data_IF_086575389599
#
_entry.id   IF_086575389599
#
_cell.length_a   1.000
_cell.length_b   1.000
_cell.length_c   1.000
_cell.angle_alpha   90.00
_cell.angle_beta   90.00
_cell.angle_gamma   90.00
#
_symmetry.space_group_name_H-M   'P 1'
#
loop_
_entity.id
_entity.type
_entity.pdbx_description
1 polymer ?
#
# COMPACT_ATOMS: atom_id res chain seq x y z
N UNK A 1 -10.96 19.10 14.10
CA UNK A 1 -11.02 18.07 13.37
C UNK A 1 -11.51 16.97 14.03
N UNK A 2 -13.08 16.18 14.10
CA UNK A 2 -13.12 14.84 14.69
C UNK A 2 -12.66 14.09 13.73
N UNK A 3 -12.24 12.49 14.72
CA UNK A 3 -11.03 11.83 14.26
C UNK A 3 -12.51 10.60 13.93
N UNK A 4 -12.59 10.70 12.42
CA UNK A 4 -13.01 9.42 11.93
C UNK A 4 -12.23 8.30 11.23
N UNK A 5 -12.64 7.29 11.87
CA UNK A 5 -11.58 6.28 11.54
C UNK A 5 -11.93 5.59 9.77
N UNK A 6 -13.10 5.82 9.45
CA UNK A 6 -13.18 5.57 8.21
C UNK A 6 -12.85 6.12 6.98
N UNK A 7 -12.11 7.28 7.90
CA UNK A 7 -11.50 8.20 6.93
C UNK A 7 -9.79 8.60 7.17
N UNK A 8 -9.40 8.78 8.40
CA UNK A 8 -8.27 8.80 9.31
C UNK A 8 -7.55 7.34 9.18
N UNK A 9 -8.32 6.84 9.48
CA UNK A 9 -7.85 4.78 10.13
C UNK A 9 -7.28 4.59 8.84
N UNK A 10 -8.06 4.83 7.33
CA UNK A 10 -7.79 4.31 6.43
C UNK A 10 -6.68 4.82 5.62
N UNK A 11 -6.45 6.68 6.02
CA UNK A 11 -5.30 6.89 5.20
C UNK A 11 -4.42 6.54 5.82
N UNK A 12 -4.36 6.46 7.24
CA UNK A 12 -2.79 6.00 8.16
C UNK A 12 -2.70 4.47 7.85
N UNK A 13 -3.75 3.61 7.69
CA UNK A 13 -3.45 2.23 7.36
C UNK A 13 -2.82 2.03 6.07
N UNK A 14 -3.45 3.09 5.41
CA UNK A 14 -3.04 2.95 3.62
C UNK A 14 -1.35 3.76 3.45
N UNK A 15 -0.99 4.26 3.95
CA UNK A 15 0.85 5.11 3.95
C UNK A 15 1.72 3.90 4.65
N UNK A 16 0.69 3.11 5.85
CA UNK A 16 1.65 2.05 6.44
C UNK A 16 1.73 0.52 5.59
N UNK A 17 1.12 0.33 4.56
CA UNK A 17 1.11 -0.55 3.35
C UNK A 17 1.90 0.10 2.49
N UNK A 18 2.04 1.48 1.91
CA UNK A 18 3.03 1.91 1.25
C UNK A 18 3.85 2.04 1.07
N UNK A 19 4.87 2.30 2.69
CA UNK A 19 5.69 1.90 3.44
C UNK A 19 6.37 0.60 3.45
N UNK A 20 5.58 -0.14 3.49
CA UNK A 20 6.21 -1.55 3.72
C UNK A 20 6.52 -2.00 1.97
N UNK A 21 5.47 -1.45 0.85
CA UNK A 21 5.37 -2.06 -0.14
C UNK A 21 6.70 -1.20 -0.96
N UNK A 22 6.87 -0.10 -0.85
CA UNK A 22 8.07 0.62 -1.00
C UNK A 22 9.53 -0.18 -0.66
N UNK A 23 9.53 -0.24 0.96
CA UNK A 23 10.71 -0.74 1.18
C UNK A 23 10.85 -2.27 0.65
N UNK A 24 9.68 -3.03 0.17
CA UNK A 24 10.53 -4.55 -0.70
C UNK A 24 10.77 -3.86 -1.85
N UNK A 25 9.69 -3.22 -3.08
CA UNK A 25 10.04 -2.94 -3.90
C UNK A 25 11.59 -2.35 -4.16
N UNK A 26 11.94 -1.00 -3.22
CA UNK A 26 13.16 -0.10 -3.72
C UNK A 26 14.35 -1.48 -3.20
N UNK A 27 14.58 -2.16 -2.32
CA UNK A 27 15.49 -3.37 -1.76
C UNK A 27 15.58 -4.52 -2.93
N UNK A 28 14.37 -4.16 -3.72
CA UNK A 28 14.33 -6.06 -4.58
C UNK A 28 15.67 -5.06 -5.92
N UNK A 29 16.53 -6.12 -6.13
CA UNK A 29 17.61 -6.07 -7.11
C UNK A 29 17.77 -7.40 -7.39
N UNK A 30 18.36 -7.10 -8.97
CA UNK A 30 18.62 -8.34 -9.41
C UNK A 30 20.38 -8.66 -9.89
N UNK A 31 20.62 -9.58 -8.83
CA UNK A 31 22.40 -10.03 -8.67
C UNK A 31 22.23 -11.10 -9.22
N UNK A 32 24.02 -11.33 -9.25
CA UNK A 32 24.25 -12.97 -10.04
C UNK A 32 24.09 -13.56 -8.46
N UNK A 33 23.04 -15.25 -9.16
CA UNK A 33 22.99 -16.09 -7.72
C UNK A 33 21.35 -15.87 -7.29
N UNK A 34 20.61 -14.93 -7.64
CA UNK A 34 19.21 -14.34 -7.67
C UNK A 34 18.76 -15.71 -8.20
N UNK A 35 17.43 -16.00 -7.35
CA UNK A 35 17.00 -17.10 -7.93
C UNK A 35 15.42 -16.55 -8.59
N UNK A 36 15.44 -17.08 -9.89
CA UNK A 36 13.97 -15.74 -10.55
C UNK A 36 12.89 -16.31 -9.77
N UNK A 37 12.45 -17.35 -9.06
CA UNK A 37 11.45 -17.34 -8.56
C UNK A 37 10.91 -16.27 -7.51
N UNK A 38 12.44 -16.55 -6.42
CA UNK A 38 11.80 -16.19 -5.26
C UNK A 38 12.09 -14.16 -5.63
N UNK A 39 12.39 -13.89 -6.72
CA UNK A 39 12.15 -11.98 -7.09
C UNK A 39 11.15 -11.96 -7.57
N UNK A 40 10.59 -12.47 -8.65
CA UNK A 40 9.53 -12.69 -8.86
C UNK A 40 8.02 -12.18 -8.00
N UNK A 41 8.30 -13.27 -7.06
CA UNK A 41 7.42 -13.51 -6.03
C UNK A 41 7.15 -12.05 -4.94
N UNK A 42 8.90 -12.08 -4.80
CA UNK A 42 8.74 -10.52 -4.15
C UNK A 42 8.10 -9.50 -4.72
N UNK A 43 8.26 -9.23 -5.72
CA UNK A 43 8.12 -8.59 -6.75
C UNK A 43 6.22 -8.61 -7.07
N UNK A 44 5.94 -9.79 -6.84
CA UNK A 44 4.13 -9.71 -7.29
C UNK A 44 3.82 -9.48 -5.40
N UNK A 45 4.32 -9.44 -4.65
CA UNK A 45 3.87 -9.21 -3.10
C UNK A 45 3.89 -7.62 -2.85
N UNK A 46 5.04 -6.87 -3.19
CA UNK A 46 5.02 -5.76 -3.32
C UNK A 46 3.77 -5.41 -4.11
N UNK A 47 3.66 -5.77 -5.41
CA UNK A 47 2.55 -4.87 -6.11
C UNK A 47 1.53 -5.25 -5.92
N UNK A 48 0.99 -6.32 -4.91
CA UNK A 48 -0.24 -6.62 -4.47
C UNK A 48 -0.64 -5.99 -2.72
N UNK A 49 0.66 -5.79 -2.26
CA UNK A 49 0.33 -4.00 -1.30
C UNK A 49 0.52 -2.39 -2.03
N UNK A 50 0.90 -2.08 -2.76
CA UNK A 50 0.57 -0.76 -3.67
C UNK A 50 -1.24 -1.20 -4.19
N UNK A 51 -2.08 -2.14 -4.82
CA UNK A 51 -3.02 -2.35 -4.77
C UNK A 51 -3.89 -2.22 -3.57
N UNK A 52 -3.46 -2.93 -2.48
CA UNK A 52 -3.92 -2.68 -0.96
C UNK A 52 -4.27 -1.30 -0.54
N UNK A 53 -2.85 -0.65 -0.64
CA UNK A 53 -2.69 0.66 -0.69
C UNK A 53 -3.46 1.59 -1.02
N UNK A 54 -3.97 1.45 -2.45
CA UNK A 54 -4.26 2.02 -3.35
C UNK A 54 -6.44 2.16 -2.78
N UNK A 55 -6.58 1.23 -2.82
CA UNK A 55 -7.81 0.94 -2.77
C UNK A 55 -7.93 1.24 -0.76
N UNK A 56 -7.44 1.16 -0.25
CA UNK A 56 -7.75 2.16 1.19
C UNK A 56 -7.68 3.43 1.27
N UNK A 57 -6.99 4.21 0.32
CA UNK A 57 -7.20 5.48 -0.37
C UNK A 57 -7.74 5.98 -0.64
N UNK A 58 -8.52 4.82 -2.24
CA UNK A 58 -10.09 5.39 -2.57
C UNK A 58 -11.15 5.56 -1.74
N UNK A 59 -11.40 4.32 -0.63
CA UNK A 59 -12.02 4.10 0.23
C UNK A 59 -12.15 5.11 1.03
N UNK A 60 -11.01 5.45 1.73
CA UNK A 60 -11.02 6.80 2.90
C UNK A 60 -11.53 8.08 1.90
N UNK A 61 -11.07 8.72 0.98
CA UNK A 61 -11.62 9.74 0.43
C UNK A 61 -12.90 9.74 -0.54
N UNK A 62 -13.58 8.44 -0.79
CA UNK A 62 -14.90 8.13 -1.01
C UNK A 62 -15.85 8.67 0.56
N UNK A 63 -15.85 8.33 1.50
CA UNK A 63 -15.73 8.09 3.07
C UNK A 63 -15.54 9.77 3.05
N UNK A 64 -14.40 10.39 3.13
CA UNK A 64 -14.36 11.74 3.34
C UNK A 64 -15.82 12.61 2.34
N UNK A 65 -15.99 12.45 1.22
CA UNK A 65 -16.65 12.64 0.39
C UNK A 65 -18.61 12.58 0.77
N UNK A 66 -18.64 11.75 0.98
CA UNK A 66 -19.75 11.33 2.53
C UNK A 66 -20.11 12.41 3.67
N UNK A 67 -19.21 12.36 4.15
CA UNK A 67 -18.71 12.87 5.31
C UNK A 67 -18.91 14.57 5.57
N UNK A 68 -18.66 15.30 4.04
CA UNK A 68 -18.80 16.55 3.95
C UNK A 68 -20.32 17.06 2.99
N UNK A 69 -21.19 16.37 2.51
CA UNK A 69 -22.04 16.15 1.96
C UNK A 69 -23.39 16.07 3.21
#
# INVERSE_FOLDING_TARGET
MKFDFYVHGLWILASVCFVIASMIAGNLEVVEGTNPMSFTLSLLLAFCLFLVATMLVISASINAMKEER
#
